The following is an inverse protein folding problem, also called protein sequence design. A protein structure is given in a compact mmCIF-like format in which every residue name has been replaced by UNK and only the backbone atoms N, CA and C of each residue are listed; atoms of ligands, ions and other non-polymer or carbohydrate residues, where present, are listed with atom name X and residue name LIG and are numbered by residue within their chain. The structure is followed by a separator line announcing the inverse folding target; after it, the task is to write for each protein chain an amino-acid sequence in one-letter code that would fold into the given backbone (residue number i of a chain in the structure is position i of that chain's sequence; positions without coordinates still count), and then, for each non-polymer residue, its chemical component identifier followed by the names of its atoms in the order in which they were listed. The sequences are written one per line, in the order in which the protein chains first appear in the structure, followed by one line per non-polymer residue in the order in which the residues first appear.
data_IF_204725807144
#
_entry.id   IF_204725807144
#
_cell.length_a   1.000
_cell.length_b   1.000
_cell.length_c   1.000
_cell.angle_alpha   90.00
_cell.angle_beta   90.00
_cell.angle_gamma   90.00
#
_symmetry.space_group_name_H-M   'P 1'
#
loop_
_entity.id
_entity.type
_entity.pdbx_description
1 polymer ?
#
# COMPACT_ATOMS: atom_id res chain seq x y z
N UNK A 1 22.09 -2.05 -23.60
CA UNK A 1 21.95 -2.77 -21.83
C UNK A 1 21.64 -0.88 -21.24
N UNK A 2 20.00 -0.88 -21.43
CA UNK A 2 19.61 0.57 -20.60
C UNK A 2 19.47 0.24 -19.33
N UNK A 3 20.93 0.36 -18.26
CA UNK A 3 20.85 0.59 -17.23
C UNK A 3 19.61 1.34 -16.81
N UNK A 4 18.96 0.48 -15.23
CA UNK A 4 17.68 1.27 -15.14
C UNK A 4 18.09 1.87 -13.87
N UNK A 5 18.51 3.19 -14.63
CA UNK A 5 19.22 4.26 -13.47
C UNK A 5 18.55 4.59 -12.55
N UNK A 6 16.67 4.38 -12.29
CA UNK A 6 16.20 4.75 -10.78
C UNK A 6 16.49 3.25 -9.74
N UNK A 7 16.64 1.97 -10.59
CA UNK A 7 16.91 0.87 -9.63
C UNK A 7 18.30 0.85 -9.07
N UNK A 8 19.51 1.53 -9.76
CA UNK A 8 21.01 1.39 -9.66
C UNK A 8 21.07 2.81 -8.21
N UNK A 9 20.31 3.49 -8.62
CA UNK A 9 20.62 4.33 -7.76
C UNK A 9 19.64 3.69 -6.02
N UNK A 10 18.69 3.23 -5.98
CA UNK A 10 18.50 2.76 -4.69
C UNK A 10 18.92 1.75 -4.31
N UNK A 11 20.08 1.02 -5.35
CA UNK A 11 20.67 -0.08 -4.43
C UNK A 11 22.23 0.92 -4.30
N UNK A 12 22.68 1.70 -4.60
CA UNK A 12 23.85 2.56 -4.12
C UNK A 12 23.23 3.38 -2.92
N UNK A 13 22.03 4.20 -2.88
CA UNK A 13 21.34 4.53 -1.34
C UNK A 13 21.81 3.46 -0.48
N UNK A 14 20.97 2.51 -0.80
CA UNK A 14 20.81 1.03 0.28
C UNK A 14 22.37 0.92 0.97
N UNK A 15 23.34 0.17 -0.03
CA UNK A 15 24.76 0.71 0.01
C UNK A 15 25.09 1.56 1.26
N UNK A 16 25.27 2.54 0.73
CA UNK A 16 25.36 3.72 1.36
C UNK A 16 24.80 3.82 2.68
N UNK A 17 23.90 3.16 3.25
CA UNK A 17 23.12 3.06 4.65
C UNK A 17 23.33 2.43 5.19
N UNK A 18 23.75 1.12 4.53
CA UNK A 18 24.55 -0.13 5.07
C UNK A 18 25.63 0.42 5.57
N UNK A 19 26.62 0.63 5.07
CA UNK A 19 28.03 1.52 5.25
C UNK A 19 27.92 2.38 6.43
N UNK A 20 27.09 3.31 6.19
CA UNK A 20 27.00 4.37 7.12
C UNK A 20 26.62 3.65 8.86
N UNK A 21 25.39 2.70 8.79
CA UNK A 21 25.06 1.75 10.20
C UNK A 21 26.48 0.79 10.65
N UNK A 22 27.03 0.45 9.47
CA UNK A 22 28.30 -0.17 10.19
C UNK A 22 29.39 0.05 10.61
N UNK A 23 29.64 1.60 9.81
CA UNK A 23 30.71 2.39 10.47
C UNK A 23 30.00 2.52 12.32
N UNK A 24 28.96 3.07 12.25
CA UNK A 24 28.61 3.66 13.76
C UNK A 24 28.62 2.16 14.46
N UNK A 25 28.64 1.11 14.16
CA UNK A 25 28.49 0.05 14.92
C UNK A 25 29.78 -0.39 15.34
N UNK A 26 30.92 0.04 14.27
CA UNK A 26 32.24 -0.13 14.63
C UNK A 26 32.60 0.94 15.32
N UNK A 27 32.39 1.92 15.55
CA UNK A 27 32.32 3.25 16.78
C UNK A 27 32.00 3.05 17.79
N UNK A 28 30.59 2.72 17.82
CA UNK A 28 30.06 2.31 18.58
C UNK A 28 30.54 1.36 19.89
N UNK A 29 30.95 0.06 19.34
CA UNK A 29 30.77 -1.10 19.93
C UNK A 29 29.82 -2.32 20.04
N UNK A 30 28.90 -1.11 19.56
CA UNK A 30 27.07 -2.10 19.75
C UNK A 30 26.42 -1.84 18.71
N UNK A 31 25.33 -2.57 18.78
CA UNK A 31 24.37 -2.62 17.23
C UNK A 31 24.00 -1.17 17.34
N UNK A 32 23.92 -0.76 16.00
CA UNK A 32 23.32 0.94 15.86
C UNK A 32 21.51 0.96 15.22
N UNK A 33 20.86 0.62 16.94
CA UNK A 33 19.75 0.89 17.22
C UNK A 33 19.32 1.84 18.77
N UNK A 34 20.47 1.83 19.10
CA UNK A 34 20.50 2.79 20.68
C UNK A 34 19.91 3.99 20.59
N UNK A 35 19.93 4.76 19.82
CA UNK A 35 19.15 6.16 19.74
C UNK A 35 18.64 6.33 18.51
N UNK A 36 17.63 7.33 18.21
CA UNK A 36 16.96 7.67 17.37
C UNK A 36 17.24 8.02 16.02
N UNK A 37 18.66 8.53 16.24
CA UNK A 37 19.19 8.91 14.57
C UNK A 37 19.15 7.60 14.13
N UNK A 38 20.44 6.87 14.58
CA UNK A 38 20.38 5.11 14.34
C UNK A 38 19.03 3.99 13.92
N UNK A 39 18.01 4.14 14.75
CA UNK A 39 16.58 3.57 14.27
C UNK A 39 16.33 4.29 13.07
N UNK A 40 16.40 6.03 12.82
CA UNK A 40 15.43 6.28 11.57
C UNK A 40 16.42 6.10 10.46
N UNK A 41 17.65 5.94 10.15
CA UNK A 41 18.48 5.92 9.46
C UNK A 41 18.27 3.35 8.76
N UNK A 42 18.31 3.11 10.27
CA UNK A 42 17.50 1.82 10.20
C UNK A 42 16.60 1.80 9.27
N UNK A 43 15.21 2.69 9.67
CA UNK A 43 14.25 2.81 9.07
C UNK A 43 14.28 2.87 7.26
N UNK A 44 15.35 3.72 7.20
CA UNK A 44 15.05 4.47 5.30
C UNK A 44 16.17 3.04 5.13
N UNK A 45 16.91 2.52 5.54
CA UNK A 45 17.85 1.42 5.00
C UNK A 45 16.62 0.11 4.82
N UNK A 46 15.80 -0.08 5.53
CA UNK A 46 14.51 -1.20 5.75
C UNK A 46 13.98 -0.45 4.53
N UNK A 47 13.48 0.41 4.48
CA UNK A 47 12.84 0.64 3.51
C UNK A 47 13.21 0.82 2.03
N UNK A 48 14.25 1.12 1.96
CA UNK A 48 14.68 0.86 0.35
C UNK A 48 14.87 -0.54 0.49
N UNK A 49 15.60 -1.64 1.13
CA UNK A 49 15.53 -2.99 0.87
C UNK A 49 14.22 -3.39 0.45
N UNK A 50 13.23 -3.13 1.31
CA UNK A 50 12.04 -3.69 0.71
C UNK A 50 11.91 -3.11 -0.50
N UNK A 51 12.19 -2.02 -1.14
CA UNK A 51 11.66 -1.68 -2.61
C UNK A 51 12.16 -2.72 -3.57
N UNK A 52 13.81 -2.95 -3.23
CA UNK A 52 14.93 -3.61 -3.56
C UNK A 52 14.29 -5.15 -3.73
N UNK A 53 13.65 -6.03 -2.61
CA UNK A 53 13.57 -6.96 -2.36
C UNK A 53 12.18 -7.46 -3.22
N UNK A 54 11.19 -6.90 -3.25
CA UNK A 54 9.69 -6.67 -3.68
C UNK A 54 10.07 -6.95 -5.34
N UNK A 55 10.75 -6.34 -5.38
CA UNK A 55 11.46 -6.44 -7.12
C UNK A 55 10.40 -6.06 -8.27
N UNK A 56 9.72 -4.38 -7.62
CA UNK A 56 9.25 -4.37 -8.60
C UNK A 56 9.44 -3.52 -9.77
N UNK A 57 9.15 -3.44 -11.02
CA UNK A 57 9.62 -2.96 -12.09
C UNK A 57 8.49 -1.69 -12.46
N UNK A 58 7.90 -1.26 -11.12
CA UNK A 58 6.89 -0.90 -11.47
C UNK A 58 7.97 0.89 -11.08
N UNK A 59 7.95 1.95 -11.65
CA UNK A 59 8.58 3.24 -11.57
C UNK A 59 7.67 3.94 -10.76
N UNK A 60 6.73 3.73 -10.57
CA UNK A 60 5.53 4.54 -9.79
C UNK A 60 5.75 4.28 -8.20
N UNK A 61 5.57 2.55 -7.89
CA UNK A 61 6.24 2.40 -5.99
C UNK A 61 7.80 3.18 -6.05
N UNK A 62 9.24 2.89 -6.85
CA UNK A 62 10.11 3.61 -6.33
C UNK A 62 10.00 5.16 -6.40
N UNK A 63 9.68 5.59 -7.37
CA UNK A 63 8.99 7.39 -7.11
C UNK A 63 8.22 7.24 -5.66
N UNK A 64 7.29 6.44 -5.29
CA UNK A 64 6.93 6.73 -4.00
C UNK A 64 7.91 6.95 -2.64
N UNK A 65 8.60 5.61 -3.04
CA UNK A 65 9.27 5.02 -1.52
C UNK A 65 10.58 6.13 -1.24
N UNK A 66 11.31 6.40 -2.54
CA UNK A 66 12.87 7.20 -2.95
C UNK A 66 12.25 8.24 -1.81
N UNK A 67 11.72 9.03 -2.65
CA UNK A 67 11.19 10.63 -1.50
C UNK A 67 11.24 10.70 0.06
N UNK A 68 10.57 9.18 0.50
CA UNK A 68 10.29 8.58 2.10
C UNK A 68 11.84 8.26 2.41
N UNK A 69 12.37 7.64 1.92
CA UNK A 69 13.58 7.11 2.32
C UNK A 69 14.55 8.45 2.27
N UNK A 70 14.43 9.53 1.86
CA UNK A 70 15.03 10.52 1.48
C UNK A 70 15.15 11.30 2.85
N UNK A 71 13.62 11.98 2.84
CA UNK A 71 12.39 13.05 4.03
C UNK A 71 13.31 12.06 5.72
N UNK A 72 13.29 10.68 5.51
CA UNK A 72 13.80 9.79 7.26
C UNK A 72 14.84 10.15 7.13
N UNK A 73 16.17 9.82 5.74
CA UNK A 73 17.64 10.37 6.05
C UNK A 73 17.45 12.25 6.46
N UNK A 74 17.31 12.87 5.92
CA UNK A 74 17.55 14.27 6.07
C UNK A 74 16.50 14.57 7.30
N UNK A 75 15.71 14.08 7.61
CA UNK A 75 14.95 14.66 9.33
C UNK A 75 15.94 14.14 10.28
N UNK A 76 16.57 12.62 9.59
CA UNK A 76 17.29 12.27 11.14
C UNK A 76 18.68 13.03 11.29
N UNK A 77 19.50 13.83 9.82
CA UNK A 77 20.58 14.50 9.68
C UNK A 77 20.72 15.90 9.88
N UNK A 78 19.49 16.50 9.29
CA UNK A 78 19.57 18.05 9.79
C UNK A 78 18.42 18.00 10.52
N UNK A 79 17.42 17.31 11.15
CA UNK A 79 16.09 17.69 11.89
C UNK A 79 16.04 17.03 13.60
N UNK A 80 17.71 16.84 13.20
CA UNK A 80 17.78 16.04 14.72
C UNK A 80 19.00 17.02 15.80
N UNK A 81 19.20 17.57 17.19
CA UNK A 81 20.12 17.84 17.74
C UNK A 81 20.99 17.20 17.61
N UNK A 82 22.45 17.39 17.63
CA UNK A 82 23.68 16.92 17.60
C UNK A 82 23.71 15.50 18.88
N UNK A 83 23.34 15.96 20.01
CA UNK A 83 23.27 15.38 21.31
C UNK A 83 22.37 14.29 21.37
N UNK A 84 21.01 13.93 20.09
CA UNK A 84 20.56 12.68 20.34
C UNK A 84 21.68 11.88 18.86
N UNK A 85 22.02 12.60 18.15
CA UNK A 85 23.19 11.36 16.74
C UNK A 85 23.92 11.00 17.83
N UNK A 86 24.64 11.54 18.80
CA UNK A 86 26.23 10.77 19.60
C UNK A 86 25.51 9.34 19.88
N UNK A 87 26.33 8.72 19.56
CA UNK A 87 26.16 7.01 20.67
C UNK A 87 26.23 7.84 22.04
N UNK A 88 25.36 6.95 22.34
CA UNK A 88 25.57 7.06 23.84
C UNK A 88 25.80 5.29 24.85
N UNK A 89 26.56 5.64 25.63
CA UNK A 89 26.31 3.80 26.27
C UNK A 89 25.42 3.64 26.50
N UNK A 90 24.83 2.39 26.08
CA UNK A 90 23.61 2.20 26.48
C UNK A 90 23.28 1.53 27.94
N UNK A 91 22.44 1.94 28.42
CA UNK A 91 22.23 1.28 30.25
C UNK A 91 21.99 -0.13 30.11
N UNK A 92 22.21 -0.67 31.07
CA UNK A 92 21.93 -2.22 31.56
C UNK A 92 20.24 -2.52 30.81
N UNK A 93 19.72 -2.40 31.50
CA UNK A 93 18.17 -2.97 30.41
C UNK A 93 18.12 -2.88 29.12
N UNK A 94 19.26 -2.23 28.18
CA UNK A 94 18.66 -2.75 27.03
C UNK A 94 20.25 -3.17 26.39
N UNK A 95 20.72 -3.94 27.06
CA UNK A 95 21.79 -4.76 26.83
C UNK A 95 21.23 -6.37 26.17
N UNK A 96 19.64 -6.16 26.64
CA UNK A 96 19.28 -7.37 26.01
C UNK A 96 19.04 -8.04 24.85
N UNK A 97 19.93 -9.27 24.17
CA UNK A 97 19.56 -9.70 22.90
C UNK A 97 18.34 -10.17 22.48
N UNK A 98 17.06 -9.89 23.18
CA UNK A 98 16.34 -10.07 23.41
C UNK A 98 15.39 -8.60 23.05
N UNK A 99 15.89 -7.54 23.49
CA UNK A 99 15.27 -6.00 22.82
C UNK A 99 16.25 -5.86 21.54
N UNK A 100 17.51 -6.40 21.34
CA UNK A 100 17.99 -5.76 19.80
C UNK A 100 17.31 -7.13 18.95
N UNK A 101 16.83 -7.92 19.15
CA UNK A 101 16.12 -8.77 18.08
C UNK A 101 14.56 -8.44 18.12
N UNK A 102 13.61 -7.81 18.87
CA UNK A 102 12.63 -6.92 19.06
C UNK A 102 12.97 -5.76 18.46
N UNK A 103 13.75 -5.13 18.16
CA UNK A 103 13.89 -3.05 17.85
C UNK A 103 14.21 -3.44 16.54
N UNK A 104 14.74 -4.71 16.52
CA UNK A 104 15.69 -4.74 14.65
C UNK A 104 13.81 -5.63 13.97
N UNK A 105 13.35 -6.51 14.32
CA UNK A 105 12.19 -6.75 13.59
C UNK A 105 10.90 -6.16 13.53
N UNK A 106 11.00 -5.33 14.75
CA UNK A 106 9.71 -4.66 14.53
C UNK A 106 9.95 -3.26 13.57
N UNK A 107 11.55 -2.82 13.40
CA UNK A 107 11.96 -1.90 12.51
C UNK A 107 11.76 -1.94 10.95
N UNK A 108 11.70 -3.31 10.59
CA UNK A 108 11.78 -4.03 9.32
C UNK A 108 10.33 -4.46 9.00
N UNK A 109 9.65 -4.38 9.96
CA UNK A 109 8.19 -4.53 10.11
C UNK A 109 7.54 -2.96 9.67
N UNK A 110 7.97 -2.14 10.54
CA UNK A 110 8.02 -0.53 10.13
C UNK A 110 7.85 0.05 8.89
N UNK A 111 9.29 -0.90 8.17
CA UNK A 111 9.68 -0.44 6.84
C UNK A 111 8.87 -0.59 6.00
N UNK A 112 8.30 -2.27 6.02
CA UNK A 112 7.83 -2.92 5.25
C UNK A 112 6.15 -2.61 4.85
N UNK A 113 5.44 -2.17 6.56
CA UNK A 113 4.02 -1.77 5.97
C UNK A 113 4.00 -0.51 5.61
N UNK A 114 5.20 0.56 5.91
CA UNK A 114 5.33 1.54 5.30
C UNK A 114 5.46 1.72 3.87
N UNK A 115 6.29 0.88 3.19
CA UNK A 115 6.73 0.52 1.81
C UNK A 115 4.89 0.13 1.60
N UNK A 116 4.44 -0.82 1.33
CA UNK A 116 3.21 -1.12 1.81
C UNK A 116 1.67 -0.24 1.57
N UNK A 117 1.59 0.93 2.75
CA UNK A 117 1.03 1.98 2.45
C UNK A 117 1.00 2.78 1.78
N UNK A 118 2.31 3.09 1.38
CA UNK A 118 2.84 3.84 -0.04
C UNK A 118 1.96 3.17 -0.99
N UNK A 119 2.46 2.07 -1.42
CA UNK A 119 1.54 1.62 -2.64
C UNK A 119 0.14 1.47 -2.39
N UNK A 120 -0.41 1.09 -1.20
CA UNK A 120 -1.81 1.57 -1.63
C UNK A 120 -2.16 3.10 -1.58
N UNK A 121 -1.87 4.34 -1.44
CA UNK A 121 -1.95 5.63 -1.52
C UNK A 121 -1.32 5.73 -2.75
N UNK A 122 -0.57 5.35 -3.51
CA UNK A 122 0.16 5.12 -5.10
C UNK A 122 -1.28 4.60 -5.94
N UNK A 123 -2.24 3.30 -5.40
CA UNK A 123 -2.80 2.89 -6.20
C UNK A 123 -4.44 4.32 -5.86
N UNK A 124 -4.60 4.32 -4.48
CA UNK A 124 -5.33 5.20 -4.60
C UNK A 124 -5.73 6.56 -5.31
N UNK A 125 -4.43 7.04 -5.61
CA UNK A 125 -4.47 8.35 -6.12
C UNK A 125 -4.38 8.35 -7.39
N UNK A 126 -3.80 7.06 -8.16
CA UNK A 126 -4.16 6.75 -9.80
C UNK A 126 -5.66 6.38 -10.01
N UNK A 127 -6.78 6.00 -9.24
CA UNK A 127 -8.01 5.83 -9.16
C UNK A 127 -8.96 7.07 -8.89
N UNK A 128 -8.57 7.83 -8.27
CA UNK A 128 -9.08 9.28 -8.08
C UNK A 128 -8.45 9.93 -9.23
N UNK A 129 -7.69 10.22 -9.70
CA UNK A 129 -7.58 10.62 -11.26
C UNK A 129 -8.15 10.33 -11.85
N UNK A 130 -8.55 9.40 -12.23
CA UNK A 130 -9.09 8.44 -13.44
C UNK A 130 -10.58 9.17 -13.23
N UNK A 131 -10.86 9.10 -12.19
CA UNK A 131 -12.53 9.89 -12.02
C UNK A 131 -12.75 11.11 -12.17
N UNK A 132 -11.36 12.11 -12.23
CA UNK A 132 -11.59 13.41 -12.19
C UNK A 132 -11.04 13.44 -14.00
N UNK A 133 -10.51 12.68 -14.05
CA UNK A 133 -10.63 13.11 -15.82
C UNK A 133 -11.45 12.52 -16.48
N UNK A 134 -12.20 11.53 -15.99
CA UNK A 134 -13.78 11.26 -16.27
C UNK A 134 -14.67 12.21 -16.63
N UNK A 135 -14.89 12.65 -15.24
CA UNK A 135 -15.78 13.92 -15.26
C UNK A 135 -14.88 14.89 -15.75
N UNK A 136 -13.97 15.79 -15.90
CA UNK A 136 -13.70 16.66 -16.90
C UNK A 136 -13.41 16.61 -18.14
N UNK A 137 -14.04 15.01 -18.67
CA UNK A 137 -14.17 14.80 -20.03
C UNK A 137 -15.63 15.04 -20.07
N UNK A 138 -16.55 14.33 -19.07
CA UNK A 138 -18.08 15.02 -18.90
C UNK A 138 -18.37 15.55 -18.91
N UNK A 139 -17.97 16.65 -18.40
CA UNK A 139 -18.34 18.87 -17.91
C UNK A 139 -17.83 18.99 -19.37
N UNK A 140 -16.36 18.75 -20.06
CA UNK A 140 -16.47 19.34 -21.20
C UNK A 140 -17.19 19.09 -22.60
N UNK A 141 -17.92 17.63 -22.89
CA UNK A 141 -18.83 17.21 -23.13
C UNK A 141 -19.90 18.01 -23.18
N UNK A 142 -20.64 18.16 -21.97
CA UNK A 142 -22.12 19.23 -21.56
C UNK A 142 -21.62 20.14 -22.15
N UNK A 143 -20.08 20.73 -21.74
CA UNK A 143 -20.39 22.30 -22.19
C UNK A 143 -20.05 22.10 -23.95
N UNK A 144 -19.59 21.56 -24.18
CA UNK A 144 -19.81 21.39 -26.00
C UNK A 144 -21.15 21.73 -26.34
N UNK A 145 -21.92 20.30 -25.95
CA UNK A 145 -23.27 20.56 -26.53
C UNK A 145 -24.23 21.50 -26.14
N UNK A 146 -23.87 22.11 -25.17
CA UNK A 146 -24.60 23.55 -24.59
C UNK A 146 -24.16 24.79 -25.77
N UNK A 147 -23.06 24.95 -26.44
CA UNK A 147 -22.58 25.71 -26.74
C UNK A 147 -23.19 25.53 -28.24
N UNK A 148 -22.85 24.27 -28.70
CA UNK A 148 -23.90 23.67 -29.71
C UNK A 148 -25.21 23.86 -30.25
N UNK A 149 -26.08 24.08 -29.17
CA UNK A 149 -27.16 24.12 -28.93
C UNK A 149 -27.49 25.37 -29.02
N UNK A 150 -27.05 26.79 -28.37
CA UNK A 150 -27.27 27.94 -28.89
C UNK A 150 -26.59 28.70 -30.22
N UNK A 151 -26.12 27.78 -31.06
CA UNK A 151 -25.43 28.06 -32.00
C UNK A 151 -26.90 27.62 -33.21
N UNK A 152 -27.24 26.86 -32.85
CA UNK A 152 -28.37 25.68 -33.82
C UNK A 152 -29.65 26.69 -33.28
N UNK A 153 -30.78 27.01 -32.67
CA UNK A 153 -31.20 28.22 -31.80
C UNK A 153 -31.67 29.00 -33.15
N UNK A 154 -31.32 29.54 -33.82
CA UNK A 154 -31.28 29.82 -35.11
C UNK A 154 -32.05 29.53 -36.65
N UNK A 155 -32.38 27.89 -36.42
CA UNK A 155 -33.03 27.46 -37.92
C UNK A 155 -34.03 26.17 -36.95
N UNK A 156 -34.97 26.06 -36.37
CA UNK A 156 -36.23 24.65 -36.10
C UNK A 156 -36.01 24.20 -34.48
N UNK A 157 -37.40 24.88 -33.85
CA UNK A 157 -37.73 24.07 -33.27
C UNK A 157 -38.26 22.72 -33.51
N UNK A 158 -37.69 21.36 -33.29
CA UNK A 158 -38.24 20.00 -33.39
C UNK A 158 -37.44 19.64 -32.77
N UNK A 159 -36.32 19.14 -32.15
CA UNK A 159 -35.78 17.99 -31.55
C UNK A 159 -35.58 18.11 -30.01
N UNK A 160 -36.11 18.71 -28.75
CA UNK A 160 -35.86 18.99 -27.79
C UNK A 160 -36.52 17.89 -26.55
N UNK A 161 -36.88 16.20 -27.55
CA UNK A 161 -37.61 15.50 -26.44
C UNK A 161 -36.68 14.66 -26.47
N UNK A 162 -35.73 13.74 -27.63
CA UNK A 162 -35.01 12.75 -27.50
C UNK A 162 -34.02 12.92 -26.02
N UNK A 163 -33.30 13.88 -25.44
CA UNK A 163 -32.24 13.93 -25.01
C UNK A 163 -32.21 13.69 -23.77
N UNK A 164 -34.17 13.80 -22.87
CA UNK A 164 -34.07 13.92 -21.88
C UNK A 164 -34.61 12.31 -21.57
N UNK A 165 -35.09 11.55 -22.61
CA UNK A 165 -35.72 10.51 -22.01
C UNK A 165 -34.48 9.29 -21.74
N UNK A 166 -33.15 9.74 -22.64
CA UNK A 166 -31.61 8.62 -22.78
C UNK A 166 -31.38 9.04 -20.94
N UNK A 167 -31.20 9.76 -20.60
CA UNK A 167 -30.62 10.24 -19.22
C UNK A 167 -31.60 9.44 -18.22
N UNK A 168 -33.10 9.96 -18.15
CA UNK A 168 -33.74 9.11 -17.38
C UNK A 168 -34.36 7.57 -17.73
N UNK A 169 -33.82 7.05 -18.53
CA UNK A 169 -33.23 5.38 -18.79
C UNK A 169 -32.56 4.79 -18.47
N UNK A 170 -31.40 5.72 -18.49
CA UNK A 170 -29.99 4.69 -17.81
C UNK A 170 -30.27 5.04 -15.83
N UNK A 171 -30.85 5.78 -16.05
CA UNK A 171 -30.83 6.10 -14.33
C UNK A 171 -32.27 4.93 -13.38
N UNK A 172 -32.93 4.93 -14.42
CA UNK A 172 -34.09 3.55 -14.00
C UNK A 172 -33.31 2.43 -14.59
N UNK A 173 -32.78 2.11 -14.89
CA UNK A 173 -32.13 0.37 -15.06
C UNK A 173 -31.30 0.45 -13.87
N UNK A 174 -31.05 1.21 -13.29
CA UNK A 174 -30.57 0.82 -11.71
C UNK A 174 -31.08 0.67 -10.49
N UNK A 175 -32.74 1.12 -10.60
CA UNK A 175 -33.15 1.04 -9.32
C UNK A 175 -33.65 -0.01 -9.56
N UNK A 176 -33.59 -0.72 -8.07
CA UNK A 176 -34.70 -2.30 -7.87
C UNK A 176 -35.65 -1.77 -7.98
N UNK A 177 -36.66 -2.52 -8.45
CA UNK A 177 -38.06 -2.64 -8.66
C UNK A 177 -38.62 -3.02 -7.42
N UNK A 178 -38.94 -2.44 -6.45
CA UNK A 178 -39.92 -2.72 -4.73
C UNK A 178 -41.30 -2.71 -6.08
N UNK A 179 -41.92 -3.80 -5.46
CA UNK A 179 -42.58 -4.63 -5.69
C UNK A 179 -43.95 -4.10 -4.46
N UNK A 180 -45.01 -3.12 -4.83
CA UNK A 180 -45.62 -2.54 -4.05
C UNK A 180 -47.07 -3.20 -2.90
N UNK A 181 -46.88 -4.60 -3.60
CA UNK A 181 -47.56 -5.77 -3.08
C UNK A 181 -47.28 -6.42 -1.64
N UNK A 182 -45.94 -7.33 -1.88
CA UNK A 182 -45.42 -8.18 -1.08
C UNK A 182 -43.97 -7.97 0.08
N UNK A 183 -43.53 -6.07 -0.43
CA UNK A 183 -42.54 -6.29 0.86
C UNK A 183 -41.25 -7.13 0.45
N UNK A 184 -41.03 -8.29 -0.16
CA UNK A 184 -40.34 -8.96 -0.25
C UNK A 184 -39.07 -8.40 -1.25
N UNK A 185 -37.56 -8.61 -0.95
CA UNK A 185 -37.03 -8.24 -2.41
C UNK A 185 -36.56 -9.49 -3.13
N UNK A 186 -36.76 -9.40 -4.15
CA UNK A 186 -36.57 -10.23 -5.28
C UNK A 186 -35.10 -10.42 -6.14
N UNK A 187 -34.48 -11.31 -5.65
CA UNK A 187 -33.46 -11.45 -5.97
C UNK A 187 -33.02 -11.88 -7.44
N UNK A 188 -32.13 -11.63 -8.42
CA UNK A 188 -32.07 -11.67 -10.01
C UNK A 188 -31.45 -12.97 -10.07
N UNK A 189 -32.38 -14.03 -10.19
CA UNK A 189 -31.62 -15.23 -10.64
C UNK A 189 -30.91 -15.21 -12.27
N UNK A 190 -29.59 -15.66 -12.35
CA UNK A 190 -28.91 -16.01 -13.30
C UNK A 190 -29.56 -17.06 -14.00
N UNK A 191 -30.09 -16.98 -15.18
CA UNK A 191 -30.21 -18.32 -15.88
C UNK A 191 -28.96 -18.73 -16.65
N UNK A 192 -28.84 -20.31 -15.95
CA UNK A 192 -28.09 -20.81 -16.52
C UNK A 192 -28.57 -22.28 -17.35
N UNK A 193 -28.23 -21.73 -18.64
CA UNK A 193 -28.45 -22.61 -20.00
C UNK A 193 -27.78 -23.45 -19.50
N UNK A 194 -28.33 -25.13 -18.95
CA UNK A 194 -27.94 -26.23 -19.21
C UNK A 194 -27.56 -26.93 -20.97
N UNK A 195 -26.18 -27.61 -21.31
CA UNK A 195 -26.38 -27.93 -22.05
C UNK A 195 -25.13 -28.84 -21.35
N UNK A 196 -25.21 -30.55 -21.50
CA UNK A 196 -24.50 -31.43 -21.01
C UNK A 196 -23.85 -31.75 -22.28
N UNK A 197 -22.21 -31.88 -22.07
CA UNK A 197 -21.40 -32.79 -22.68
C UNK A 197 -20.52 -32.84 -21.90
N UNK A 198 -20.36 -34.19 -21.53
CA UNK A 198 -19.15 -34.96 -20.96
C UNK A 198 -17.98 -35.23 -21.67
N UNK A 199 -16.60 -35.02 -21.04
CA UNK A 199 -15.30 -34.35 -21.44
C UNK A 199 -14.29 -34.14 -20.27
N UNK A 200 -13.69 -35.57 -19.94
CA UNK A 200 -12.17 -35.54 -19.55
C UNK A 200 -11.52 -34.18 -18.66
N UNK A 201 -11.43 -35.38 -17.27
CA UNK A 201 -10.61 -34.47 -16.26
C UNK A 201 -9.23 -34.12 -16.60
N UNK A 202 -8.85 -32.90 -16.75
CA UNK A 202 -7.86 -32.59 -17.09
C UNK A 202 -7.02 -31.78 -15.85
N UNK A 203 -6.12 -31.76 -15.33
CA UNK A 203 -5.88 -31.36 -13.78
C UNK A 203 -5.54 -29.72 -13.82
N UNK A 204 -5.94 -28.79 -12.72
CA UNK A 204 -6.23 -27.50 -13.14
C UNK A 204 -4.54 -26.99 -13.47
N UNK A 205 -4.40 -26.38 -14.53
CA UNK A 205 -3.42 -25.75 -15.24
C UNK A 205 -3.35 -24.64 -13.70
N UNK A 206 -2.49 -23.93 -13.30
CA UNK A 206 -1.52 -23.09 -13.21
C UNK A 206 -2.37 -21.76 -13.94
N UNK A 207 -2.61 -20.64 -13.41
CA UNK A 207 -2.64 -19.29 -14.45
C UNK A 207 -1.73 -18.74 -14.80
N UNK A 208 -1.74 -19.06 -16.13
CA UNK A 208 -0.15 -18.82 -17.22
C UNK A 208 -0.20 -17.33 -17.04
N UNK A 209 0.59 -16.73 -16.71
CA UNK A 209 1.32 -15.07 -16.99
C UNK A 209 1.31 -14.54 -18.30
N UNK A 210 0.29 -14.79 -18.83
CA UNK A 210 0.09 -14.15 -20.39
C UNK A 210 -0.93 -13.18 -20.86
N UNK A 211 -1.93 -12.92 -20.02
CA UNK A 211 -2.99 -11.67 -19.81
C UNK A 211 -2.48 -10.52 -19.22
N UNK A 212 -1.57 -10.06 -18.89
CA UNK A 212 -0.52 -8.55 -18.46
C UNK A 212 -0.38 -7.63 -19.81
N UNK A 213 -0.39 -8.31 -20.87
CA UNK A 213 0.34 -7.80 -21.97
C UNK A 213 -0.58 -6.48 -22.98
N UNK A 214 -2.01 -6.65 -22.49
CA UNK A 214 -3.01 -6.48 -22.85
C UNK A 214 -3.77 -5.20 -22.51
N UNK A 215 -3.36 -5.00 -21.23
CA UNK A 215 -4.11 -4.24 -20.06
C UNK A 215 -3.74 -2.70 -20.93
N UNK A 216 -4.48 -1.15 -20.57
CA UNK A 216 -3.34 0.18 -20.88
C UNK A 216 -2.74 0.41 -19.56
N UNK A 217 -1.67 1.28 -20.14
CA UNK A 217 -0.48 1.12 -19.20
C UNK A 217 -0.99 1.67 -17.60
N UNK A 218 -1.83 1.90 -17.46
CA UNK A 218 -2.51 2.94 -15.99
C UNK A 218 -3.59 1.77 -14.78
N UNK A 219 -4.14 0.85 -15.48
CA UNK A 219 -4.59 -0.49 -15.76
C UNK A 219 -3.32 -1.30 -14.99
N UNK A 220 -2.50 -1.55 -15.41
CA UNK A 220 -1.05 -2.09 -15.20
C UNK A 220 -0.67 -1.93 -14.15
N UNK A 221 -0.16 -0.58 -14.01
CA UNK A 221 0.20 0.40 -12.93
C UNK A 221 -0.41 -0.07 -12.07
N UNK A 222 -1.65 0.11 -11.69
CA UNK A 222 -2.85 0.14 -10.64
C UNK A 222 -2.56 -1.29 -10.53
N UNK A 223 -2.62 -2.51 -10.92
CA UNK A 223 -2.12 -3.99 -10.53
C UNK A 223 -1.63 -4.14 -10.24
N UNK A 224 -0.62 -3.69 -10.32
CA UNK A 224 1.30 -3.94 -9.84
C UNK A 224 1.39 -3.13 -8.53
N UNK A 225 0.62 -1.95 -7.73
CA UNK A 225 0.60 -1.33 -6.65
C UNK A 225 0.09 -1.90 -6.09
N UNK A 226 -1.59 -2.86 -6.37
CA UNK A 226 -2.05 -3.70 -5.86
C UNK A 226 -1.23 -4.94 -5.33
N UNK A 227 -0.92 -5.28 -5.79
CA UNK A 227 -0.17 -6.62 -5.71
C UNK A 227 0.96 -6.36 -4.78
N UNK A 228 1.23 -5.12 -5.39
CA UNK A 228 3.12 -5.34 -4.05
C UNK A 228 2.71 -4.34 -2.67
N UNK A 229 1.36 -3.60 -2.43
CA UNK A 229 0.76 -3.47 -1.16
C UNK A 229 0.75 -4.80 -0.46
N UNK A 230 -0.48 -5.61 -0.91
CA UNK A 230 -0.80 -6.97 -0.35
C UNK A 230 0.60 -7.38 -0.11
N UNK A 231 1.59 -8.11 -0.50
CA UNK A 231 3.02 -8.87 0.07
C UNK A 231 3.80 -7.39 0.78
N UNK A 232 3.51 -6.56 0.58
CA UNK A 232 4.81 -5.61 1.79
C UNK A 232 3.59 -5.47 2.93
N UNK A 233 1.89 -5.50 2.82
CA UNK A 233 1.50 -5.42 4.32
C UNK A 233 1.52 -6.89 4.83
N UNK A 234 1.36 -7.88 4.22
CA UNK A 234 1.62 -9.15 4.38
C UNK A 234 2.76 -10.08 5.23
N UNK A 235 4.16 -9.56 4.60
CA UNK A 235 5.45 -9.94 5.02
C UNK A 235 5.65 -8.91 6.23
N UNK A 236 5.28 -7.50 6.12
CA UNK A 236 5.26 -6.13 7.30
C UNK A 236 4.35 -6.73 8.76
N UNK A 237 3.11 -7.71 8.14
CA UNK A 237 2.16 -8.28 9.50
C UNK A 237 3.34 -9.11 10.44
N UNK A 238 3.66 -10.22 9.62
CA UNK A 238 4.50 -11.39 10.12
C UNK A 238 5.30 -10.69 10.69
N UNK A 239 6.17 -9.77 10.29
CA UNK A 239 7.10 -9.18 10.91
C UNK A 239 6.91 -8.36 12.28
N UNK A 240 5.80 -7.92 12.14
CA UNK A 240 5.10 -7.09 13.31
C UNK A 240 4.69 -8.31 14.39
N UNK A 241 3.86 -9.81 14.14
CA UNK A 241 3.75 -10.35 15.06
C UNK A 241 4.85 -10.99 15.69
N UNK A 242 6.03 -11.24 15.10
CA UNK A 242 7.52 -11.97 15.38
C UNK A 242 7.67 -10.54 16.58
N UNK A 243 7.98 -9.75 16.45
CA UNK A 243 8.28 -8.32 16.41
C UNK A 243 7.26 -7.94 17.94
N UNK A 244 6.15 -8.36 18.04
CA UNK A 244 5.49 -7.95 19.43
C UNK A 244 5.56 -9.16 20.18
N UNK A 245 5.65 -10.48 19.78
CA UNK A 245 6.02 -11.48 20.52
C UNK A 245 7.49 -11.56 21.20
N UNK A 246 8.42 -11.07 20.43
CA UNK A 246 9.93 -10.53 21.15
C UNK A 246 9.77 -9.91 22.02
N UNK A 247 9.07 -8.64 22.03
CA UNK A 247 8.84 -7.60 22.46
C UNK A 247 8.44 -8.17 24.37
N UNK A 248 7.47 -9.10 24.48
CA UNK A 248 6.70 -9.53 25.28
C UNK A 248 7.77 -10.24 25.66
N UNK A 249 8.84 -11.05 25.36
CA UNK A 249 9.48 -11.83 25.74
C UNK A 249 10.41 -10.56 26.76
N UNK A 250 10.88 -10.07 25.99
CA UNK A 250 11.99 -9.24 26.78
C UNK A 250 11.41 -8.52 27.85
N UNK A 251 10.00 -7.84 27.85
CA UNK A 251 9.01 -7.09 28.80
C UNK A 251 9.38 -7.75 30.15
N UNK A 252 9.32 -9.31 29.79
CA UNK A 252 9.33 -10.10 31.45
C UNK A 252 10.53 -9.87 31.76
N UNK A 253 11.88 -10.36 30.68
CA UNK A 253 13.21 -10.23 31.44
C UNK A 253 13.47 -9.10 31.95
N UNK A 254 13.20 -7.65 31.19
CA UNK A 254 13.28 -6.43 32.11
C UNK A 254 12.37 -5.64 33.09
N UNK A 255 11.18 -6.08 33.63
CA UNK A 255 10.06 -5.96 33.95
C UNK A 255 9.61 -6.91 34.78
N UNK A 256 9.43 -8.38 34.41
CA UNK A 256 8.86 -9.55 35.31
C UNK A 256 7.50 -9.47 34.99
N UNK A 257 6.81 -8.84 33.90
CA UNK A 257 5.48 -9.52 32.98
C UNK A 257 5.74 -9.23 31.44
N UNK A 258 4.83 -9.93 30.61
CA UNK A 258 5.09 -10.20 29.21
C UNK A 258 4.32 -9.08 29.09
N UNK A 259 3.12 -8.45 29.38
CA UNK A 259 2.15 -7.43 29.01
C UNK A 259 1.90 -6.47 30.14
N UNK A 260 1.99 -5.41 30.28
CA UNK A 260 0.85 -4.92 31.48
C UNK A 260 0.09 -3.69 30.75
N UNK A 261 0.01 -3.85 29.77
CA UNK A 261 -1.53 -2.81 29.06
C UNK A 261 -0.92 -1.72 28.75
N UNK A 262 0.18 -1.08 29.13
CA UNK A 262 0.53 0.28 28.67
C UNK A 262 0.27 0.90 27.16
N UNK A 263 -0.04 2.04 26.98
CA UNK A 263 -0.41 2.80 26.60
C UNK A 263 0.74 1.95 24.68
N UNK A 264 1.83 1.89 24.70
CA UNK A 264 2.43 1.35 23.39
C UNK A 264 1.91 0.12 23.34
N UNK A 265 1.61 -0.84 24.02
CA UNK A 265 1.40 -2.20 23.95
C UNK A 265 -0.35 -2.40 23.51
N UNK A 266 -0.60 -1.22 24.02
CA UNK A 266 -2.29 -1.67 23.49
C UNK A 266 -2.54 -0.71 21.78
N UNK A 267 -1.51 0.19 21.50
CA UNK A 267 -1.62 0.82 20.20
C UNK A 267 -1.08 -0.40 19.47
N UNK A 268 -0.11 -1.03 19.74
CA UNK A 268 0.96 -2.08 19.09
C UNK A 268 -0.26 -3.08 18.35
N UNK A 269 -1.11 -3.60 19.80
CA UNK A 269 -2.36 -4.53 19.51
C UNK A 269 -3.52 -4.12 18.41
N UNK A 270 -4.18 -2.89 18.53
CA UNK A 270 -4.60 -2.18 18.07
C UNK A 270 -4.48 -2.19 16.58
N UNK A 271 -2.84 -1.45 16.25
CA UNK A 271 -2.68 -2.04 15.05
C UNK A 271 -2.15 -3.66 14.46
N UNK A 272 -2.01 -4.42 15.16
CA UNK A 272 -1.99 -5.62 14.88
C UNK A 272 -3.20 -6.06 14.06
N UNK A 273 -4.75 -5.87 14.90
CA UNK A 273 -6.05 -5.88 14.71
C UNK A 273 -5.98 -5.03 13.68
N UNK A 274 -6.07 -4.05 13.29
CA UNK A 274 -5.73 -3.43 11.75
C UNK A 274 -5.86 -3.82 10.90
N UNK A 275 -4.14 -4.02 10.95
CA UNK A 275 -3.72 -5.18 9.40
C UNK A 275 -4.07 -6.44 9.32
N UNK A 276 -4.57 -7.19 10.55
CA UNK A 276 -4.77 -8.63 10.40
C UNK A 276 -6.57 -8.27 10.04
N UNK A 277 -7.43 -7.51 10.45
CA UNK A 277 -8.83 -7.10 9.71
C UNK A 277 -8.74 -7.38 8.36
N UNK A 278 -7.77 -6.26 8.01
CA UNK A 278 -7.31 -5.57 6.62
C UNK A 278 -6.86 -6.83 5.47
N UNK A 279 -6.09 -7.68 5.88
CA UNK A 279 -5.77 -9.14 5.62
C UNK A 279 -6.31 -10.32 5.09
N UNK A 280 -7.35 -10.35 6.52
CA UNK A 280 -8.75 -10.98 6.14
C UNK A 280 -9.36 -10.51 5.04
N UNK A 281 -10.11 -9.57 5.09
CA UNK A 281 -10.39 -9.17 4.30
C UNK A 281 -10.62 -9.14 2.43
N UNK A 282 -9.29 -9.40 2.37
CA UNK A 282 -8.83 -9.64 1.25
C UNK A 282 -8.56 -11.24 0.82
N UNK A 283 -8.76 -12.29 1.82
CA UNK A 283 -8.31 -13.62 1.76
C UNK A 283 -9.71 -13.77 1.45
N UNK A 284 -11.08 -13.60 1.98
CA UNK A 284 -12.43 -13.61 1.68
C UNK A 284 -13.06 -12.75 1.03
#
# INVERSE_FOLDING_TARGET
VKLNVERTALQLSNVALIFALASRWAESGHFPLSNMYESLLFLAWGTTATAIYVNSNSKVFGALVSPVALFTVAGATLGLPKELQRASALVPALKSNWLMMHVSVMMMSYATLLAGSLACMGFLALELGKDNETVGKLTEKMEKAMFKDNNDNNNSNEDEDEMLVVATSRERSNRPKIDSKTGEQVAYAMESSSSSTTAAMNPPQSPSSSSSSSLPVGARTQTELDNLSYRCLGLGFVLLTAGLISGAVWANEAWGSYWSWDPKETWALVTWFTYATYLHSRLV
#
